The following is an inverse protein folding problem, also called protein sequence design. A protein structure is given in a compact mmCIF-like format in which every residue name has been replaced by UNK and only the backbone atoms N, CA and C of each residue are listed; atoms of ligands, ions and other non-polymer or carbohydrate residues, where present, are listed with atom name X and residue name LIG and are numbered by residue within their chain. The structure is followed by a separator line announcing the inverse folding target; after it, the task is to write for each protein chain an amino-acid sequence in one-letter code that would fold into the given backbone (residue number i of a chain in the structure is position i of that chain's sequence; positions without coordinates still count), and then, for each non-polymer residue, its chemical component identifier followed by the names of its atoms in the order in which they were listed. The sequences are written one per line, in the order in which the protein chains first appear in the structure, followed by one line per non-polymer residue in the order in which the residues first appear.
data_IF_670294024540
#
_entry.id   IF_670294024540
#
_cell.length_a   1.000
_cell.length_b   1.000
_cell.length_c   1.000
_cell.angle_alpha   90.00
_cell.angle_beta   90.00
_cell.angle_gamma   90.00
#
_symmetry.space_group_name_H-M   'P 1'
#
loop_
_entity.id
_entity.type
_entity.pdbx_description
1 polymer ?
#
# COMPACT_ATOMS: atom_id res chain seq x y z
N UNK A 1 7.59 1.34 28.16
CA UNK A 1 7.78 0.23 29.57
C UNK A 1 8.38 -0.77 29.12
N UNK A 2 9.32 -1.44 30.08
CA UNK A 2 10.15 -2.64 29.93
C UNK A 2 9.16 -3.56 29.27
N UNK A 3 9.84 -4.72 28.99
CA UNK A 3 9.10 -5.76 28.50
C UNK A 3 8.92 -6.72 29.33
N UNK A 4 8.80 -6.82 30.99
CA UNK A 4 9.06 -7.69 31.66
C UNK A 4 7.53 -7.20 32.49
N UNK A 5 8.02 -6.00 32.57
CA UNK A 5 6.39 -5.16 32.79
C UNK A 5 5.13 -5.03 31.70
N UNK A 6 5.33 -5.09 30.86
CA UNK A 6 4.62 -5.53 29.30
C UNK A 6 3.96 -6.52 29.56
N UNK A 7 4.94 -7.89 30.03
CA UNK A 7 4.14 -9.31 29.97
C UNK A 7 3.20 -9.63 31.31
N UNK A 8 3.77 -9.04 32.15
CA UNK A 8 2.99 -9.15 33.80
C UNK A 8 1.53 -8.12 33.42
N UNK A 9 1.52 -7.20 32.37
CA UNK A 9 0.21 -6.68 32.24
C UNK A 9 -0.16 -7.30 31.32
N UNK A 10 0.01 -7.62 30.21
CA UNK A 10 -0.44 -8.67 28.93
C UNK A 10 -1.06 -10.21 29.91
N UNK A 11 -0.51 -10.48 30.72
CA UNK A 11 -0.95 -11.92 30.96
C UNK A 11 -2.11 -11.72 31.74
N UNK A 12 -1.75 -10.46 32.84
CA UNK A 12 -3.11 -10.60 34.06
C UNK A 12 -4.25 -9.63 33.08
N UNK A 13 -4.15 -9.44 32.15
CA UNK A 13 -5.55 -8.59 31.05
C UNK A 13 -5.93 -10.45 30.47
N UNK A 14 -5.23 -10.98 29.93
CA UNK A 14 -5.68 -12.39 29.43
C UNK A 14 -6.01 -13.08 30.24
N UNK A 15 -5.35 -13.13 31.68
CA UNK A 15 -6.37 -13.62 32.73
C UNK A 15 -7.82 -13.34 32.98
N UNK A 16 -7.84 -11.76 33.15
CA UNK A 16 -9.06 -11.43 33.29
C UNK A 16 -10.48 -11.15 32.43
N UNK A 17 -9.39 -11.44 30.96
CA UNK A 17 -10.34 -11.66 30.29
C UNK A 17 -10.53 -13.43 29.29
N UNK A 18 -10.26 -14.51 30.45
CA UNK A 18 -10.55 -15.70 30.19
C UNK A 18 -9.68 -16.30 29.09
N UNK A 19 -8.41 -15.66 28.86
CA UNK A 19 -7.75 -16.28 28.05
C UNK A 19 -6.26 -16.97 28.82
N UNK A 20 -6.99 -17.23 29.67
CA UNK A 20 -5.56 -17.87 30.64
C UNK A 20 -5.08 -19.23 30.08
N UNK A 21 -5.37 -19.92 28.65
CA UNK A 21 -4.69 -21.27 27.83
C UNK A 21 -3.85 -20.16 26.72
N UNK A 22 -4.34 -19.26 26.87
CA UNK A 22 -3.40 -19.10 25.29
C UNK A 22 -1.82 -17.93 25.89
N UNK A 23 -1.03 -18.36 24.18
CA UNK A 23 0.25 -18.02 24.80
C UNK A 23 0.30 -16.78 24.23
N UNK A 24 1.45 -15.90 25.41
CA UNK A 24 1.90 -14.32 24.81
C UNK A 24 3.18 -14.37 24.73
N UNK A 25 3.54 -14.54 23.05
CA UNK A 25 4.74 -14.08 22.34
C UNK A 25 5.07 -12.40 21.93
N UNK A 26 6.53 -12.55 21.91
CA UNK A 26 7.14 -10.93 21.37
C UNK A 26 7.48 -11.47 19.82
N UNK A 27 7.55 -10.61 19.19
CA UNK A 27 8.24 -10.81 17.85
C UNK A 27 8.94 -9.11 17.92
N UNK A 28 9.60 -9.00 16.67
CA UNK A 28 10.26 -8.04 15.78
C UNK A 28 9.71 -7.01 15.05
N UNK A 29 9.18 -7.61 14.76
CA UNK A 29 7.88 -6.55 14.09
C UNK A 29 7.71 -5.20 14.10
N UNK A 30 8.27 -4.23 13.29
CA UNK A 30 8.65 -2.71 13.41
C UNK A 30 7.37 -1.88 13.40
N UNK A 31 6.07 -2.51 12.67
CA UNK A 31 5.08 -1.34 11.96
C UNK A 31 3.56 -2.07 12.69
N UNK A 32 3.83 -3.50 13.75
CA UNK A 32 2.29 -3.41 14.08
C UNK A 32 3.00 -3.99 15.45
N UNK A 33 2.38 -3.61 16.35
CA UNK A 33 2.56 -3.46 17.80
C UNK A 33 1.48 -4.49 18.36
N UNK A 34 0.86 -5.33 18.01
CA UNK A 34 -0.09 -6.42 18.46
C UNK A 34 -0.58 -7.15 17.41
N UNK A 35 -0.84 -8.80 17.54
CA UNK A 35 -1.40 -9.62 16.77
C UNK A 35 -2.20 -10.99 17.22
N UNK A 36 -3.25 -11.11 16.90
CA UNK A 36 -3.93 -11.99 17.43
C UNK A 36 -3.65 -13.32 16.61
N UNK A 37 -3.42 -14.65 16.80
CA UNK A 37 -3.32 -15.80 16.06
C UNK A 37 -4.35 -16.95 17.03
N UNK A 38 -5.31 -16.96 15.90
CA UNK A 38 -6.50 -17.34 16.68
C UNK A 38 -6.26 -19.20 16.63
N UNK A 39 -5.57 -19.73 15.12
CA UNK A 39 -5.78 -20.84 15.24
C UNK A 39 -4.58 -21.28 15.96
N UNK A 40 -3.32 -20.69 16.87
CA UNK A 40 -2.55 -21.15 17.97
C UNK A 40 -2.95 -20.79 19.17
N UNK A 41 -3.97 -19.81 19.30
CA UNK A 41 -4.43 -19.22 20.86
C UNK A 41 -2.98 -18.35 20.97
N UNK A 42 -2.69 -17.47 20.37
CA UNK A 42 -1.91 -16.87 21.15
C UNK A 42 -1.78 -15.36 20.70
N UNK A 43 -1.22 -14.64 21.33
CA UNK A 43 -1.26 -12.98 21.11
C UNK A 43 0.13 -12.60 21.28
N UNK A 44 0.60 -11.85 20.20
CA UNK A 44 1.97 -11.13 19.71
C UNK A 44 2.23 -10.20 19.86
N UNK A 45 3.13 -9.59 20.62
CA UNK A 45 3.60 -7.95 20.97
C UNK A 45 4.71 -7.70 20.42
N UNK A 46 5.18 -6.74 19.68
CA UNK A 46 5.90 -6.68 19.20
C UNK A 46 7.04 -5.57 20.39
N UNK A 47 8.28 -6.33 20.86
CA UNK A 47 9.14 -6.18 21.64
C UNK A 47 9.98 -4.02 21.14
N UNK A 48 10.00 -3.85 19.99
CA UNK A 48 11.04 -2.47 19.45
C UNK A 48 10.03 -1.68 19.66
N UNK A 49 8.18 -1.88 19.61
CA UNK A 49 6.88 -1.28 19.55
C UNK A 49 6.77 -0.22 20.92
N UNK A 50 7.11 -1.72 21.81
CA UNK A 50 6.49 -1.72 23.50
C UNK A 50 7.07 -1.16 24.19
N UNK A 51 8.83 -1.35 24.06
CA UNK A 51 9.49 -0.29 24.47
C UNK A 51 9.45 1.20 24.08
N UNK A 52 9.11 1.78 23.15
CA UNK A 52 8.79 3.07 22.58
C UNK A 52 7.17 3.24 23.63
N UNK A 53 6.06 2.58 23.91
CA UNK A 53 4.84 2.71 24.23
C UNK A 53 4.95 2.91 25.77
N UNK A 54 3.99 4.07 26.10
CA UNK A 54 3.39 3.88 27.35
C UNK A 54 2.48 2.90 28.12
N UNK A 55 2.44 2.78 29.24
CA UNK A 55 1.33 1.62 29.67
C UNK A 55 0.04 1.60 29.25
N UNK A 56 -0.69 2.82 29.05
CA UNK A 56 -1.82 2.98 28.46
C UNK A 56 -1.91 2.42 26.87
N UNK A 57 -0.68 2.38 26.03
CA UNK A 57 -0.73 2.65 24.81
C UNK A 57 -0.62 1.01 25.16
N UNK A 58 0.29 0.69 25.60
CA UNK A 58 0.83 -1.12 25.70
C UNK A 58 -0.96 -1.52 26.08
N UNK A 59 -1.57 -1.24 26.93
CA UNK A 59 -2.63 -1.08 27.51
C UNK A 59 -3.56 -1.90 26.23
N UNK A 60 -3.99 -0.98 25.57
CA UNK A 60 -4.97 -0.57 24.82
C UNK A 60 -4.19 -1.64 23.26
N UNK A 61 -3.11 -1.91 23.03
CA UNK A 61 -2.57 -2.71 22.34
C UNK A 61 -3.35 -4.11 22.80
N UNK A 62 -2.98 -4.71 24.01
CA UNK A 62 -3.37 -5.94 24.64
C UNK A 62 -5.01 -6.28 24.29
N UNK A 63 -5.31 -5.05 24.84
CA UNK A 63 -7.06 -4.98 24.41
C UNK A 63 -7.43 -5.62 23.45
N UNK A 64 -6.65 -4.83 22.25
CA UNK A 64 -7.17 -4.93 20.94
C UNK A 64 -7.07 -6.43 20.77
N UNK A 65 -6.21 -7.08 20.31
CA UNK A 65 -5.57 -8.29 20.59
C UNK A 65 -6.40 -8.89 21.34
N UNK A 66 -6.90 -8.98 22.71
CA UNK A 66 -7.94 -9.74 23.56
C UNK A 66 -9.11 -9.47 22.51
N UNK A 67 -9.60 -8.76 22.08
CA UNK A 67 -10.80 -8.53 21.54
C UNK A 67 -11.09 -9.08 20.15
N UNK A 68 -9.91 -9.39 19.11
CA UNK A 68 -10.08 -10.06 18.25
C UNK A 68 -10.32 -11.42 18.78
N UNK A 69 -9.61 -12.28 19.70
CA UNK A 69 -9.81 -13.48 20.35
C UNK A 69 -10.72 -13.51 20.97
N UNK A 70 -11.64 -12.76 21.84
CA UNK A 70 -13.43 -12.99 21.79
C UNK A 70 -13.99 -12.81 20.69
N UNK A 71 -13.61 -12.12 19.57
CA UNK A 71 -14.75 -11.84 18.75
C UNK A 71 -14.28 -13.39 17.65
N UNK A 72 -13.41 -13.63 18.00
CA UNK A 72 -13.10 -15.32 16.92
C UNK A 72 -13.30 -15.02 15.32
N UNK A 73 -13.31 -16.37 14.53
CA UNK A 73 -12.96 -15.88 13.25
C UNK A 73 -14.04 -15.18 12.15
N UNK A 74 -13.78 -14.67 11.17
CA UNK A 74 -14.70 -13.75 10.35
C UNK A 74 -14.78 -12.46 11.11
N UNK A 75 -14.51 -11.99 12.02
CA UNK A 75 -14.70 -10.63 12.77
C UNK A 75 -13.36 -9.77 12.65
N UNK A 76 -12.74 -9.01 11.75
CA UNK A 76 -12.25 -8.28 11.56
C UNK A 76 -12.12 -7.15 12.32
N UNK A 77 -12.46 -5.52 12.48
CA UNK A 77 -12.50 -4.47 13.34
C UNK A 77 -14.01 -3.91 12.62
N UNK A 78 -14.90 -4.85 12.79
CA UNK A 78 -16.24 -5.32 12.66
C UNK A 78 -17.01 -4.31 13.90
N UNK A 79 -18.80 -4.35 13.91
CA UNK A 79 -19.53 -4.05 14.74
C UNK A 79 -19.28 -4.76 16.10
N UNK A 80 -19.16 -6.11 15.86
CA UNK A 80 -18.88 -7.27 16.60
C UNK A 80 -17.61 -6.88 17.53
N UNK A 81 -16.83 -7.13 16.97
CA UNK A 81 -15.21 -6.88 17.53
C UNK A 81 -15.32 -5.50 17.87
N UNK A 82 -16.08 -4.58 17.81
CA UNK A 82 -15.89 -3.04 18.46
C UNK A 82 -16.50 -2.96 19.71
N UNK A 83 -17.38 -3.31 19.60
CA UNK A 83 -18.79 -4.09 20.98
C UNK A 83 -17.71 -4.89 21.98
N UNK A 84 -16.89 -5.67 21.74
CA UNK A 84 -16.08 -6.14 22.39
C UNK A 84 -14.99 -5.26 23.06
N UNK A 85 -14.53 -5.08 22.20
CA UNK A 85 -13.20 -4.09 22.22
C UNK A 85 -13.41 -2.83 23.45
N UNK A 86 -14.27 -2.08 23.49
CA UNK A 86 -15.16 -1.47 23.57
C UNK A 86 -15.84 -1.39 25.59
N UNK A 87 -16.47 -2.99 25.57
CA UNK A 87 -16.63 -3.62 26.61
C UNK A 87 -15.58 -4.17 27.76
N UNK A 88 -14.20 -4.25 27.02
CA UNK A 88 -13.22 -4.70 27.94
C UNK A 88 -12.55 -3.77 28.17
N UNK A 89 -12.86 -2.18 27.63
CA UNK A 89 -12.13 -1.28 27.85
C UNK A 89 -11.16 -0.49 26.78
N UNK A 90 -10.77 -1.55 26.06
CA UNK A 90 -10.88 -0.58 24.82
C UNK A 90 -10.99 0.39 23.83
N UNK A 91 -10.27 1.77 23.20
CA UNK A 91 -11.31 2.18 22.71
C UNK A 91 -11.76 2.08 21.29
N UNK A 92 -11.64 0.74 20.98
CA UNK A 92 -12.51 0.48 19.47
C UNK A 92 -12.02 1.58 18.35
N UNK A 93 -10.85 2.05 18.54
CA UNK A 93 -9.93 2.54 17.21
C UNK A 93 -9.61 1.62 16.73
N UNK A 94 -9.55 1.38 15.30
CA UNK A 94 -8.65 0.49 14.49
C UNK A 94 -7.58 0.97 13.86
N UNK A 95 -7.08 2.54 13.93
CA UNK A 95 -5.96 3.32 13.87
C UNK A 95 -5.16 3.68 14.97
N UNK A 96 -3.79 3.52 14.98
CA UNK A 96 -3.19 3.87 15.62
C UNK A 96 -2.92 5.07 15.28
N UNK A 97 -3.20 6.43 16.52
CA UNK A 97 -2.79 7.76 16.23
C UNK A 97 -0.83 8.16 15.43
N UNK A 98 -1.30 9.16 14.58
CA UNK A 98 0.15 9.57 13.79
C UNK A 98 0.72 9.95 15.17
N UNK A 99 0.81 10.49 15.97
CA UNK A 99 1.37 10.55 17.53
C UNK A 99 2.33 9.77 17.99
N UNK A 100 1.66 8.33 17.16
CA UNK A 100 2.16 7.26 18.74
C UNK A 100 3.63 6.89 18.20
N UNK A 101 4.61 6.98 19.14
CA UNK A 101 5.92 6.48 18.86
C UNK A 101 6.14 5.49 17.97
N UNK A 102 6.82 5.51 16.89
CA UNK A 102 7.23 4.26 15.63
C UNK A 102 8.66 3.90 15.34
N UNK A 103 9.03 2.85 15.15
CA UNK A 103 10.64 2.55 14.84
C UNK A 103 10.75 3.16 13.89
N UNK A 104 12.30 3.36 13.99
CA UNK A 104 12.65 4.59 12.85
C UNK A 104 13.34 3.56 11.64
N UNK A 105 12.83 4.07 10.75
CA UNK A 105 13.37 3.15 9.77
C UNK A 105 15.03 3.25 8.77
N UNK A 106 16.11 2.58 8.54
CA UNK A 106 16.76 2.58 8.13
C UNK A 106 17.01 3.53 6.93
N UNK A 107 16.03 3.63 6.17
CA UNK A 107 16.01 4.34 5.02
C UNK A 107 14.99 5.80 5.08
N UNK A 108 15.62 6.63 5.13
CA UNK A 108 15.27 8.36 5.24
C UNK A 108 14.66 8.70 3.92
N UNK A 109 13.73 9.06 3.97
CA UNK A 109 13.30 10.22 2.50
C UNK A 109 12.49 11.52 3.24
N UNK A 110 13.19 12.69 1.98
CA UNK A 110 13.29 13.50 2.74
C UNK A 110 12.69 14.33 1.26
N UNK A 111 11.22 15.15 0.93
CA UNK A 111 10.57 16.00 -0.20
C UNK A 111 11.43 17.41 -0.17
N UNK A 112 11.09 18.02 -1.11
CA UNK A 112 11.53 18.96 -1.47
C UNK A 112 11.04 20.46 -0.64
N UNK A 113 9.99 20.30 0.27
CA UNK A 113 9.58 20.75 1.31
C UNK A 113 10.26 20.94 2.31
N UNK A 114 10.58 19.54 2.48
CA UNK A 114 11.27 19.11 3.70
C UNK A 114 11.10 18.17 4.94
N UNK A 115 9.49 17.72 3.86
CA UNK A 115 9.09 16.72 5.33
C UNK A 115 9.67 15.69 5.38
N UNK A 116 10.37 14.94 5.78
CA UNK A 116 11.07 14.25 6.36
C UNK A 116 9.79 12.58 6.95
N UNK A 117 10.17 11.43 6.27
CA UNK A 117 9.25 9.89 6.68
C UNK A 117 10.53 8.39 6.35
N UNK A 118 10.55 7.62 7.38
CA UNK A 118 11.68 6.10 7.04
C UNK A 118 10.52 5.36 6.99
N UNK A 119 11.58 4.39 6.27
CA UNK A 119 11.10 2.69 5.79
C UNK A 119 12.16 2.18 6.18
N UNK A 120 11.58 0.60 6.70
CA UNK A 120 13.11 -0.32 7.02
C UNK A 120 13.32 -0.93 5.51
N UNK A 121 12.95 -0.82 4.82
CA UNK A 121 12.93 -1.19 3.31
C UNK A 121 13.53 -0.55 2.15
N UNK A 122 14.63 -1.00 1.68
CA UNK A 122 14.92 -0.23 0.58
C UNK A 122 13.82 0.10 -0.40
N UNK A 123 13.32 1.07 -0.78
CA UNK A 123 11.94 1.93 -1.74
C UNK A 123 11.97 1.02 -3.18
N UNK A 124 11.32 0.42 -3.50
CA UNK A 124 11.15 -0.17 -4.69
C UNK A 124 10.44 0.82 -5.68
N UNK A 125 9.57 1.47 -5.36
CA UNK A 125 8.64 2.27 -6.19
C UNK A 125 9.07 4.03 -6.12
N UNK A 126 8.85 4.80 -6.49
CA UNK A 126 8.92 6.22 -6.22
C UNK A 126 7.76 6.62 -5.36
N UNK A 127 7.82 7.39 -4.86
CA UNK A 127 7.15 8.20 -3.25
C UNK A 127 6.98 9.46 -3.56
N UNK A 128 6.06 9.99 -3.17
CA UNK A 128 5.74 11.38 -3.35
C UNK A 128 5.31 11.84 -1.97
N UNK A 129 5.27 13.07 -1.30
CA UNK A 129 4.96 13.13 0.28
C UNK A 129 3.61 13.72 -0.15
N UNK A 130 2.74 12.85 0.82
CA UNK A 130 1.04 13.25 1.07
C UNK A 130 0.95 14.52 1.84
N UNK A 131 1.59 14.53 2.32
CA UNK A 131 1.76 16.54 3.17
C UNK A 131 1.56 17.60 2.07
N UNK A 132 2.32 17.07 0.96
CA UNK A 132 2.48 17.87 -0.01
C UNK A 132 1.22 18.22 -1.02
N UNK A 133 1.09 16.99 -1.19
CA UNK A 133 -0.29 16.54 -1.98
C UNK A 133 -0.76 15.06 -1.79
N UNK A 134 -2.24 15.47 -1.28
CA UNK A 134 -3.08 14.08 -1.02
C UNK A 134 -2.74 13.26 -2.28
N UNK A 135 -2.39 13.40 -3.72
CA UNK A 135 -2.41 12.99 -4.99
C UNK A 135 -0.85 12.91 -5.55
N UNK A 136 -0.47 11.51 -5.91
CA UNK A 136 0.65 11.69 -6.26
C UNK A 136 1.05 12.71 -7.35
N UNK A 137 2.70 13.64 -6.49
CA UNK A 137 2.91 14.42 -7.14
C UNK A 137 4.39 14.38 -7.51
N UNK A 138 4.75 14.62 -9.21
CA UNK A 138 6.46 14.58 -8.99
C UNK A 138 7.12 15.99 -8.56
N UNK A 139 6.86 16.80 -7.97
CA UNK A 139 7.35 18.14 -7.96
C UNK A 139 7.85 17.72 -6.12
N UNK A 140 6.60 16.52 -5.40
CA UNK A 140 7.21 16.45 -4.18
C UNK A 140 7.56 14.92 -3.73
N UNK A 141 8.15 14.65 -5.07
CA UNK A 141 9.16 13.32 -4.99
C UNK A 141 9.85 12.87 -3.82
N UNK A 142 10.38 11.86 -2.66
CA UNK A 142 10.94 11.62 -1.67
C UNK A 142 12.28 11.51 -2.44
N UNK A 143 13.68 11.97 -1.74
CA UNK A 143 15.23 11.55 -1.87
C UNK A 143 15.47 10.81 -0.58
N UNK A 144 16.01 9.72 -1.12
CA UNK A 144 16.49 8.77 -0.50
C UNK A 144 17.95 8.73 0.14
N UNK A 145 17.94 8.55 1.36
CA UNK A 145 19.40 7.82 2.20
C UNK A 145 19.03 6.95 2.71
N UNK A 146 20.15 6.11 3.15
CA UNK A 146 20.42 5.08 4.41
C UNK A 146 21.33 5.21 5.65
N UNK A 147 20.66 5.18 6.20
CA UNK A 147 21.61 5.66 7.68
C UNK A 147 22.75 7.16 7.47
N UNK A 148 21.72 7.75 6.91
CA UNK A 148 21.82 9.35 6.31
C UNK A 148 23.27 9.48 5.40
N UNK A 149 23.42 8.47 4.79
CA UNK A 149 24.28 8.18 3.60
C UNK A 149 23.44 7.82 2.19
N UNK A 150 24.11 8.42 1.26
CA UNK A 150 23.49 7.90 -0.28
C UNK A 150 23.93 6.57 -0.39
N UNK A 151 22.41 5.89 -0.34
CA UNK A 151 22.67 4.02 -1.16
C UNK A 151 22.14 4.00 -2.27
N UNK A 152 22.76 3.09 -3.32
CA UNK A 152 22.06 2.69 -4.34
C UNK A 152 20.29 2.64 -4.45
N UNK A 153 19.94 2.85 -5.11
CA UNK A 153 18.27 3.02 -5.25
C UNK A 153 17.83 1.50 -6.15
N UNK A 154 17.01 0.88 -5.45
CA UNK A 154 16.38 -0.16 -6.43
C UNK A 154 16.35 -0.02 -7.76
N UNK A 155 16.89 -1.03 -8.98
CA UNK A 155 16.53 -0.68 -10.21
C UNK A 155 15.39 -0.38 -10.57
N UNK A 156 14.10 -1.26 -10.04
CA UNK A 156 12.78 -0.40 -10.55
C UNK A 156 12.65 0.76 -10.20
N UNK A 157 13.35 1.14 -9.28
CA UNK A 157 13.03 2.40 -8.58
C UNK A 157 13.63 3.37 -9.46
N UNK A 158 15.50 3.03 -9.83
CA UNK A 158 15.72 4.20 -10.86
C UNK A 158 14.69 4.25 -12.17
N UNK A 159 14.34 3.28 -12.57
CA UNK A 159 13.38 3.42 -13.84
C UNK A 159 12.50 4.24 -13.87
N UNK A 160 11.98 3.79 -12.32
CA UNK A 160 10.40 4.47 -12.63
C UNK A 160 10.88 5.87 -12.34
N UNK A 161 11.88 6.42 -11.63
CA UNK A 161 12.13 7.75 -11.48
C UNK A 161 12.39 8.41 -13.03
N UNK A 162 13.63 7.63 -13.02
CA UNK A 162 13.36 8.41 -14.74
C UNK A 162 12.96 8.28 -15.60
N UNK A 163 11.69 7.66 -16.05
CA UNK A 163 10.51 7.81 -16.92
C UNK A 163 9.51 8.80 -15.88
N UNK A 164 9.71 9.56 -14.67
CA UNK A 164 9.00 10.72 -14.21
C UNK A 164 9.89 11.78 -14.35
N UNK A 165 10.91 12.07 -14.79
CA UNK A 165 12.24 13.11 -13.94
C UNK A 165 12.10 12.93 -16.08
N UNK A 166 12.35 12.27 -17.01
CA UNK A 166 11.68 12.45 -18.62
C UNK A 166 10.50 13.61 -18.60
N UNK A 167 10.90 14.84 -19.49
CA UNK A 167 9.81 15.33 -19.94
C UNK A 167 8.84 14.48 -20.64
N UNK A 168 7.57 14.94 -20.51
CA UNK A 168 6.49 14.59 -21.40
C UNK A 168 6.92 13.77 -22.60
N UNK A 169 7.05 12.39 -23.24
CA UNK A 169 6.87 11.94 -24.57
C UNK A 169 5.73 12.50 -24.65
N UNK A 170 5.49 13.36 -25.49
CA UNK A 170 4.99 14.03 -26.33
C UNK A 170 3.96 12.63 -27.14
N UNK A 171 3.26 12.06 -26.17
CA UNK A 171 1.88 11.67 -27.50
C UNK A 171 1.53 12.25 -28.22
N UNK A 172 1.50 12.32 -29.13
CA UNK A 172 0.92 12.93 -30.81
C UNK A 172 -0.56 12.79 -30.10
N UNK A 173 -1.63 13.66 -30.42
CA UNK A 173 -2.71 13.47 -30.08
C UNK A 173 -3.13 12.53 -31.16
N UNK A 174 -3.73 11.72 -30.16
CA UNK A 174 -4.70 10.35 -30.99
C UNK A 174 -5.59 11.29 -31.52
N UNK A 175 -5.57 11.22 -33.04
CA UNK A 175 -6.48 11.65 -33.66
C UNK A 175 -7.69 10.81 -33.28
N UNK A 176 -8.80 10.94 -32.79
CA UNK A 176 -10.31 10.25 -32.83
C UNK A 176 -10.64 9.95 -34.00
N UNK A 177 -10.89 9.01 -34.43
CA UNK A 177 -11.66 8.26 -35.77
C UNK A 177 -12.56 8.36 -35.88
N UNK A 178 -13.75 9.10 -36.59
CA UNK A 178 -15.11 8.24 -36.11
C UNK A 178 -15.37 6.78 -36.81
N UNK A 179 -16.51 6.55 -36.14
CA UNK A 179 -16.95 5.28 -37.11
C UNK A 179 -17.69 5.85 -38.68
N UNK A 180 -17.01 4.95 -39.68
CA UNK A 180 -16.96 5.52 -40.87
C UNK A 180 -15.93 5.53 -41.48
N UNK A 181 -15.22 6.19 -40.79
CA UNK A 181 -13.81 6.78 -41.05
C UNK A 181 -12.90 5.45 -41.80
N UNK A 182 -12.34 5.85 -42.98
CA UNK A 182 -11.11 4.52 -43.46
C UNK A 182 -9.71 4.78 -42.57
N UNK A 183 -9.14 3.59 -41.96
CA UNK A 183 -8.00 3.45 -41.74
C UNK A 183 -7.21 2.66 -42.42
N UNK A 184 -5.44 2.88 -42.04
CA UNK A 184 -4.30 1.86 -42.65
C UNK A 184 -3.87 1.52 -41.11
N UNK A 185 -3.89 -0.27 -41.06
CA UNK A 185 -3.14 -0.92 -39.48
C UNK A 185 -1.87 -0.28 -40.16
N UNK A 186 -1.05 -0.08 -39.13
CA UNK A 186 0.20 0.11 -38.96
C UNK A 186 1.13 -0.81 -37.91
N UNK A 187 0.48 -1.72 -37.80
CA UNK A 187 1.20 -3.13 -36.86
C UNK A 187 2.21 -3.81 -37.77
N UNK A 188 3.33 -5.04 -37.12
CA UNK A 188 4.46 -5.47 -37.96
C UNK A 188 4.12 -6.81 -37.78
N UNK A 189 2.85 -7.07 -38.29
CA UNK A 189 2.23 -8.20 -38.14
C UNK A 189 1.55 -8.77 -39.75
N UNK A 190 0.77 -9.79 -39.44
CA UNK A 190 0.33 -10.10 -40.68
C UNK A 190 -1.08 -9.01 -41.48
N UNK A 191 -1.53 -8.54 -40.31
CA UNK A 191 -2.71 -7.48 -40.75
C UNK A 191 -2.23 -6.04 -41.02
N UNK A 192 -0.66 -5.79 -40.75
CA UNK A 192 -0.22 -4.76 -41.47
C UNK A 192 -0.22 -4.40 -42.38
N UNK A 193 -0.35 -2.68 -42.97
CA UNK A 193 -0.58 -1.99 -43.86
C UNK A 193 -2.26 -2.37 -44.82
N UNK A 194 -2.80 -2.96 -43.84
CA UNK A 194 -3.90 -3.49 -44.44
C UNK A 194 -5.12 -2.01 -44.34
N UNK A 195 -5.73 -1.79 -44.98
CA UNK A 195 -6.69 -0.42 -44.91
C UNK A 195 -8.70 -1.14 -44.71
N UNK A 196 -9.39 -0.43 -43.87
CA UNK A 196 -10.63 -1.07 -44.02
C UNK A 196 -11.34 0.05 -43.25
N UNK A 197 -12.40 0.11 -42.44
CA UNK A 197 -13.06 1.06 -42.14
C UNK A 197 -13.79 0.87 -40.92
N UNK A 198 -13.25 1.83 -40.13
CA UNK A 198 -14.34 1.95 -38.01
C UNK A 198 -15.86 1.82 -38.57
N UNK A 199 -16.16 0.27 -37.81
CA UNK A 199 -17.80 -0.02 -37.89
C UNK A 199 -17.99 0.51 -36.43
N UNK A 200 -16.60 0.17 -35.32
CA UNK A 200 -17.07 0.65 -33.61
C UNK A 200 -16.25 0.69 -32.97
N UNK A 201 -16.56 1.96 -31.97
CA UNK A 201 -15.31 2.40 -31.33
C UNK A 201 -15.67 1.72 -29.65
N UNK A 202 -14.62 0.84 -29.49
CA UNK A 202 -14.94 0.86 -28.18
C UNK A 202 -14.22 2.13 -27.21
N UNK A 203 -13.71 1.59 -25.93
CA UNK A 203 -13.25 2.51 -24.53
C UNK A 203 -11.21 2.40 -25.05
N UNK A 204 -10.98 1.23 -25.57
CA UNK A 204 -9.48 1.69 -25.69
C UNK A 204 -9.07 0.72 -27.56
N UNK A 205 -9.45 0.65 -27.91
CA UNK A 205 -9.74 0.15 -29.15
C UNK A 205 -10.79 0.40 -30.82
N UNK A 206 -10.58 0.51 -31.93
CA UNK A 206 -11.43 0.33 -33.14
C UNK A 206 -11.64 -1.00 -33.29
N UNK A 207 -12.89 -1.33 -33.73
CA UNK A 207 -13.13 -2.47 -34.56
C UNK A 207 -13.22 -1.83 -36.18
N UNK A 208 -12.56 -2.88 -36.48
CA UNK A 208 -12.05 -2.29 -38.10
C UNK A 208 -12.66 -3.31 -38.91
N UNK A 209 -13.76 -2.73 -40.02
CA UNK A 209 -13.60 -4.25 -41.41
C UNK A 209 -12.70 -3.99 -42.02
N UNK A 210 -11.87 -4.86 -42.50
CA UNK A 210 -10.61 -5.03 -43.69
C UNK A 210 -11.14 -6.37 -44.57
N UNK A 211 -10.65 -6.31 -45.15
CA UNK A 211 -10.60 -7.66 -46.78
C UNK A 211 -10.24 -8.99 -45.26
N UNK A 212 -9.55 -8.61 -44.70
CA UNK A 212 -9.40 -9.77 -43.66
C UNK A 212 -9.94 -10.37 -42.96
N UNK A 213 -11.52 -9.52 -42.89
CA UNK A 213 -12.30 -9.54 -41.83
C UNK A 213 -12.85 -8.61 -40.75
N UNK A 214 -13.16 -9.11 -39.83
CA UNK A 214 -13.51 -7.80 -38.61
C UNK A 214 -12.39 -7.71 -37.92
N UNK A 215 -11.59 -6.51 -37.59
CA UNK A 215 -10.21 -6.89 -36.39
C UNK A 215 -10.26 -6.08 -35.27
N UNK A 216 -9.86 -6.17 -34.38
CA UNK A 216 -9.52 -5.60 -33.11
C UNK A 216 -8.48 -4.74 -33.08
N UNK A 217 -8.07 -3.55 -33.43
CA UNK A 217 -7.71 -2.47 -33.44
C UNK A 217 -6.85 -1.66 -32.48
N UNK A 218 -5.74 -1.56 -31.82
CA UNK A 218 -5.54 -0.63 -30.57
C UNK A 218 -5.70 0.80 -31.34
N UNK A 219 -6.16 1.66 -30.62
CA UNK A 219 -6.17 2.91 -31.22
C UNK A 219 -4.94 3.26 -32.20
N UNK A 220 -3.58 3.24 -31.45
CA UNK A 220 -2.33 3.74 -32.00
C UNK A 220 -1.69 2.89 -33.58
N UNK A 221 -2.73 2.03 -33.60
CA UNK A 221 -2.35 1.22 -34.71
C UNK A 221 -3.16 1.42 -36.00
N UNK A 222 -3.98 2.58 -35.69
CA UNK A 222 -4.34 2.67 -36.83
C UNK A 222 -4.92 4.47 -37.15
N UNK A 223 -4.19 4.56 -38.80
CA UNK A 223 -3.67 5.80 -38.97
C UNK A 223 -4.69 6.25 -40.04
N UNK A 224 -5.73 7.03 -40.51
CA UNK A 224 -6.02 7.61 -41.11
C UNK A 224 -5.43 7.11 -42.77
N UNK A 225 -6.50 6.54 -43.47
CA UNK A 225 -6.17 6.18 -44.98
C UNK A 225 -6.78 6.76 -46.30
#
# INVERSE_FOLDING_TARGET
MDLNEARELADNLMTRHGLEDWALTFDDAKTRAGICRLAVQEIGLSRPLIRLYSPDQVTETVLHEIAHALAGPGHGHDRVWRAIAVRIGCSGTRCVPEDVPRVEGVWEGVCPAGHRTTVHRRPVRVRSCSRCSPSFDRSALFSWTRNGAAAPMHPRYAQELARLSSAPVAVAPVVELPVGARVRLTGRGKYGGLAGTIVKRGRSRYQVQTKAGLLNVPFPMAEPA
#
